data_IF_051136532801
#
_entry.id   IF_051136532801
#
_cell.length_a   1.000
_cell.length_b   1.000
_cell.length_c   1.000
_cell.angle_alpha   90.00
_cell.angle_beta   90.00
_cell.angle_gamma   90.00
#
_symmetry.space_group_name_H-M   'P 1'
#
loop_
_entity.id
_entity.type
_entity.pdbx_description
1 polymer ?
#
# COMPACT_ATOMS: atom_id res chain seq x y z
N UNK A 1 -13.64 7.31 -10.58
CA UNK A 1 -12.65 7.47 -9.65
C UNK A 1 -12.11 5.76 -9.17
N UNK A 2 -10.97 5.53 -9.36
CA UNK A 2 -10.96 3.83 -8.62
C UNK A 2 -9.80 4.15 -7.59
N UNK A 3 -10.21 3.22 -6.58
CA UNK A 3 -9.47 3.04 -4.96
C UNK A 3 -8.69 1.50 -4.95
N UNK A 4 -7.36 1.88 -5.48
CA UNK A 4 -6.34 0.97 -5.08
C UNK A 4 -6.10 0.77 -3.90
N UNK A 5 -6.28 -0.64 -3.27
CA UNK A 5 -5.68 -1.32 -2.30
C UNK A 5 -5.11 -2.55 -2.45
N UNK A 6 -4.17 -2.96 -1.40
CA UNK A 6 -3.31 -4.01 -1.70
C UNK A 6 -2.95 -4.83 0.00
N UNK A 7 -3.50 -6.01 0.27
CA UNK A 7 -2.68 -6.61 1.63
C UNK A 7 -1.56 -7.17 0.90
N UNK A 8 -0.15 -6.86 1.86
CA UNK A 8 0.95 -7.83 1.57
C UNK A 8 1.17 -8.27 3.01
N UNK A 9 2.15 -9.16 3.00
CA UNK A 9 3.14 -9.80 4.11
C UNK A 9 4.02 -8.90 4.53
N UNK A 10 4.93 -8.45 3.80
CA UNK A 10 5.75 -7.44 4.05
C UNK A 10 5.72 -6.32 3.36
N UNK A 11 5.86 -5.25 2.94
CA UNK A 11 5.64 -3.87 2.63
C UNK A 11 6.87 -3.76 1.05
N UNK A 12 7.92 -4.47 1.21
CA UNK A 12 8.78 -4.53 0.39
C UNK A 12 8.18 -4.58 -1.22
N UNK A 13 7.38 -5.70 -1.28
CA UNK A 13 6.72 -6.22 -2.08
C UNK A 13 6.01 -5.45 -2.96
N UNK A 14 4.59 -4.61 -1.94
CA UNK A 14 4.32 -3.57 -2.74
C UNK A 14 5.05 -2.35 -2.84
N UNK A 15 6.15 -1.77 -2.48
CA UNK A 15 7.42 -1.07 -2.81
C UNK A 15 7.86 -1.07 -4.39
N UNK A 16 8.16 -2.59 -4.48
CA UNK A 16 9.26 -2.89 -5.68
C UNK A 16 7.96 -2.73 -6.73
N UNK A 17 6.27 -3.03 -6.09
CA UNK A 17 5.31 -2.92 -7.48
C UNK A 17 5.26 -1.42 -8.11
N UNK A 18 5.22 -0.82 -6.87
CA UNK A 18 5.26 0.83 -7.31
C UNK A 18 6.47 1.34 -7.57
N UNK A 19 8.14 0.82 -7.14
CA UNK A 19 8.47 1.56 -8.09
C UNK A 19 8.48 1.35 -9.66
N UNK A 20 8.46 -0.38 -9.98
CA UNK A 20 8.34 -0.86 -10.91
C UNK A 20 6.94 0.14 -12.16
N UNK A 21 5.53 0.48 -11.49
CA UNK A 21 5.00 1.45 -11.99
C UNK A 21 5.25 2.48 -11.72
N UNK A 22 5.92 3.49 -11.04
CA UNK A 22 6.12 5.04 -11.64
C UNK A 22 7.88 4.76 -12.09
N UNK A 23 8.59 4.48 -11.69
CA UNK A 23 10.20 4.66 -12.25
C UNK A 23 10.43 3.30 -13.71
N UNK A 24 9.96 2.40 -13.47
CA UNK A 24 9.61 1.53 -14.78
C UNK A 24 11.34 0.36 -14.71
N UNK A 25 10.72 -0.95 -14.67
CA UNK A 25 11.83 -1.69 -15.01
C UNK A 25 11.84 -2.51 -16.29
N UNK A 26 12.65 -2.16 -16.94
CA UNK A 26 13.91 -1.60 -16.71
C UNK A 26 13.72 0.03 -17.15
N UNK A 27 14.12 0.90 -16.55
CA UNK A 27 14.26 2.46 -16.09
C UNK A 27 13.45 2.68 -17.62
N UNK A 28 12.01 3.79 -17.54
CA UNK A 28 11.75 4.37 -18.34
C UNK A 28 10.35 3.90 -18.85
N UNK A 29 10.47 2.47 -18.69
CA UNK A 29 9.37 1.90 -18.68
C UNK A 29 8.06 1.59 -17.78
N UNK A 30 7.21 2.62 -17.86
CA UNK A 30 6.23 3.02 -16.70
C UNK A 30 5.25 2.20 -17.00
N UNK A 31 4.32 1.96 -16.11
CA UNK A 31 3.19 1.45 -16.37
C UNK A 31 2.36 2.30 -16.83
N UNK A 32 1.48 1.93 -18.07
CA UNK A 32 0.75 2.58 -19.21
C UNK A 32 -0.56 2.81 -18.04
N UNK A 33 -1.08 2.23 -17.05
CA UNK A 33 -2.06 3.09 -16.48
C UNK A 33 -2.14 3.66 -15.79
N UNK A 34 -0.71 4.25 -15.36
CA UNK A 34 -1.09 5.75 -14.76
C UNK A 34 -1.72 6.63 -15.66
N UNK A 35 -1.10 6.75 -17.39
CA UNK A 35 -1.76 8.01 -18.17
C UNK A 35 -2.96 7.90 -18.01
N UNK A 36 -3.95 7.37 -17.79
CA UNK A 36 -5.92 6.90 -17.72
C UNK A 36 -5.72 7.24 -15.88
N UNK A 37 -5.03 7.32 -15.11
CA UNK A 37 -5.38 7.21 -13.61
C UNK A 37 -4.40 8.19 -12.81
N UNK A 38 -4.13 9.16 -11.98
CA UNK A 38 -3.72 9.82 -11.10
C UNK A 38 -4.16 9.36 -9.88
N UNK A 39 -3.08 9.13 -9.37
CA UNK A 39 -3.01 8.68 -7.73
C UNK A 39 -2.93 10.11 -6.89
N UNK A 40 -4.39 10.61 -6.69
CA UNK A 40 -4.62 11.31 -5.77
C UNK A 40 -3.66 11.37 -4.15
N UNK A 41 -3.74 10.41 -3.40
CA UNK A 41 -3.50 9.83 -2.25
C UNK A 41 -3.26 8.20 -1.85
N UNK A 42 -2.25 8.30 -1.35
CA UNK A 42 -1.27 7.17 -0.79
C UNK A 42 -0.75 7.15 1.01
N UNK A 43 -1.51 6.41 1.28
CA UNK A 43 -1.59 5.90 2.49
C UNK A 43 -0.75 4.54 3.39
N UNK A 44 -0.07 3.69 3.72
CA UNK A 44 0.38 2.61 4.31
C UNK A 44 -0.42 2.40 5.95
N UNK A 45 -1.05 1.43 5.75
CA UNK A 45 -1.38 1.08 7.09
C UNK A 45 -1.07 -0.37 7.45
N UNK A 46 -0.86 -0.39 8.52
CA UNK A 46 -0.34 -1.97 9.29
C UNK A 46 -1.88 -2.23 9.74
N UNK A 47 -1.70 -3.63 9.13
CA UNK A 47 -2.82 -4.63 9.98
C UNK A 47 -2.53 -5.12 11.18
N UNK A 48 -2.96 -5.10 12.20
CA UNK A 48 -2.64 -5.76 13.88
C UNK A 48 -3.52 -7.64 13.47
N UNK A 49 -2.94 -8.66 14.31
CA UNK A 49 -3.25 -9.34 14.67
C UNK A 49 -4.42 -9.63 15.74
N UNK A 50 -5.96 -10.07 15.57
CA UNK A 50 -6.93 -9.58 16.24
C UNK A 50 -6.29 -9.55 17.52
N UNK A 51 -5.26 -10.49 18.27
CA UNK A 51 -4.89 -10.64 19.57
C UNK A 51 -4.22 -9.29 19.91
N UNK A 52 -3.29 -8.40 19.28
CA UNK A 52 -2.81 -7.03 19.20
C UNK A 52 -3.58 -6.03 19.12
N UNK A 53 -4.73 -6.49 18.14
CA UNK A 53 -6.08 -5.93 18.15
C UNK A 53 -6.92 -5.37 19.14
N UNK A 54 -7.02 -6.63 19.94
CA UNK A 54 -7.75 -6.49 21.59
C UNK A 54 -6.65 -6.14 22.51
N UNK A 55 -5.43 -6.04 22.41
CA UNK A 55 -4.37 -5.55 23.72
C UNK A 55 -5.09 -3.71 23.82
N UNK A 56 -4.41 -3.39 21.89
CA UNK A 56 -4.21 -1.86 21.95
C UNK A 56 -5.98 -1.57 22.25
N UNK A 57 -7.06 -1.87 22.13
CA UNK A 57 -8.64 -1.70 22.37
C UNK A 57 -8.63 -1.83 23.73
N UNK A 58 -7.81 -2.25 24.47
CA UNK A 58 -8.14 -2.52 26.00
C UNK A 58 -7.53 -1.19 26.63
N UNK A 59 -6.04 -1.00 25.97
CA UNK A 59 -5.46 0.22 26.49
C UNK A 59 -6.08 1.81 26.64
N UNK A 60 -7.17 2.00 25.30
CA UNK A 60 -7.87 3.27 25.18
C UNK A 60 -9.57 2.92 26.14
N UNK A 61 -9.26 2.02 26.62
CA UNK A 61 -10.98 1.48 28.02
C UNK A 61 -10.29 2.25 29.32
N UNK A 62 -9.45 2.59 29.78
CA UNK A 62 -8.53 2.57 31.11
C UNK A 62 -8.06 3.89 31.30
#
# INVERSE_FOLDING_TARGET
>A
MEYTFGYANTFSTRYQMLENMYIGNPIGNTDRLLDFRTPITGTLFFVPSYDLLGTLGLYIKK
#
